data_IF_041813548736
#
_entry.id   IF_041813548736
#
_cell.length_a   1.000
_cell.length_b   1.000
_cell.length_c   1.000
_cell.angle_alpha   90.00
_cell.angle_beta   90.00
_cell.angle_gamma   90.00
#
_symmetry.space_group_name_H-M   'P 1'
#
loop_
_entity.id
_entity.type
_entity.pdbx_description
1 polymer ?
#
# COMPACT_ATOMS: atom_id res chain seq x y z
N UNK A 1 11.45 -12.45 -1.22
CA UNK A 1 11.14 -10.94 -1.86
C UNK A 1 10.25 -11.29 -0.79
N UNK A 2 9.30 -11.14 -1.64
CA UNK A 2 7.61 -11.27 -1.08
C UNK A 2 7.26 -11.69 0.51
N UNK A 3 8.00 -12.52 0.70
CA UNK A 3 7.70 -13.69 2.55
C UNK A 3 8.35 -12.98 3.74
N UNK A 4 9.90 -11.80 3.28
CA UNK A 4 9.96 -11.02 3.82
C UNK A 4 9.64 -9.38 4.01
N UNK A 5 9.30 -9.45 3.00
CA UNK A 5 8.53 -7.77 2.81
C UNK A 5 6.96 -8.02 3.99
N UNK A 6 6.78 -9.17 3.66
CA UNK A 6 5.13 -9.42 4.35
C UNK A 6 5.54 -8.95 5.63
N UNK A 7 6.61 -10.06 6.40
CA UNK A 7 7.25 -10.26 7.52
C UNK A 7 7.07 -9.08 8.06
N UNK A 8 8.11 -8.15 7.73
CA UNK A 8 8.65 -6.88 8.34
C UNK A 8 7.14 -5.65 7.96
N UNK A 9 5.99 -6.08 6.91
CA UNK A 9 5.32 -5.18 7.27
C UNK A 9 4.27 -5.28 8.19
N UNK A 10 4.26 -6.64 8.73
CA UNK A 10 3.19 -7.12 9.81
C UNK A 10 4.10 -6.67 11.40
N UNK A 11 5.50 -6.53 11.29
CA UNK A 11 6.60 -6.18 12.27
C UNK A 11 6.33 -4.82 12.55
N UNK A 12 5.90 -4.07 11.73
CA UNK A 12 6.23 -2.41 11.56
C UNK A 12 4.75 -2.00 12.77
N UNK A 13 4.98 -1.13 13.46
CA UNK A 13 4.60 -0.25 14.87
C UNK A 13 3.10 0.22 13.94
N UNK A 14 2.06 0.62 14.88
CA UNK A 14 0.72 1.42 13.88
C UNK A 14 1.61 2.99 13.99
N UNK A 15 1.96 3.30 14.10
CA UNK A 15 2.81 4.80 13.93
C UNK A 15 2.94 4.91 12.96
N UNK A 16 3.89 3.80 12.75
CA UNK A 16 4.42 3.52 10.96
C UNK A 16 3.47 3.74 10.04
N UNK A 17 2.72 2.69 10.38
CA UNK A 17 1.34 2.40 9.63
C UNK A 17 0.52 3.72 9.47
N UNK A 18 -0.10 4.23 10.17
CA UNK A 18 -0.89 5.51 10.39
C UNK A 18 0.15 6.82 9.75
N UNK A 19 1.56 6.68 9.71
CA UNK A 19 1.96 7.85 8.57
C UNK A 19 2.38 7.54 7.44
N UNK A 20 2.82 6.69 7.19
CA UNK A 20 3.75 6.12 5.64
C UNK A 20 3.48 5.10 5.18
N UNK A 21 2.47 4.20 5.50
CA UNK A 21 2.06 3.07 5.00
C UNK A 21 0.65 2.80 5.13
N UNK A 22 0.16 3.22 3.93
CA UNK A 22 -1.25 2.87 3.63
C UNK A 22 -1.42 1.01 3.35
N UNK A 23 -2.40 0.60 3.57
CA UNK A 23 -2.40 -0.60 3.55
C UNK A 23 -2.68 -1.23 1.65
N UNK A 24 -3.21 -0.39 1.12
CA UNK A 24 -3.48 -0.59 -0.02
C UNK A 24 -1.67 -0.24 -0.71
N UNK A 25 -0.77 -0.04 -0.14
CA UNK A 25 0.58 0.08 -0.87
C UNK A 25 1.32 -1.30 -0.14
N UNK A 26 0.82 -1.95 0.66
CA UNK A 26 1.36 -3.39 0.64
C UNK A 26 1.13 -4.11 -0.27
N UNK A 27 -0.42 -4.13 -0.49
CA UNK A 27 -0.34 -5.18 -1.36
C UNK A 27 -0.19 -4.41 -2.54
N UNK A 28 0.04 -3.13 -3.31
CA UNK A 28 0.64 -3.57 -4.12
C UNK A 28 2.27 -3.38 -4.47
N UNK A 29 3.13 -3.30 -3.39
CA UNK A 29 4.54 -3.40 -3.37
C UNK A 29 4.56 -4.97 -3.42
N UNK A 30 3.33 -6.45 -2.96
CA UNK A 30 3.67 -7.32 -3.28
C UNK A 30 2.95 -8.06 -4.83
N UNK A 31 1.95 -7.06 -5.12
CA UNK A 31 1.64 -7.73 -6.14
C UNK A 31 1.90 -7.13 -7.76
N UNK A 32 2.15 -5.96 -7.40
CA UNK A 32 3.03 -5.23 -8.75
C UNK A 32 4.70 -4.96 -8.74
N UNK A 33 5.18 -4.02 -7.36
CA UNK A 33 6.26 -3.93 -7.55
C UNK A 33 7.28 -4.89 -7.14
N UNK A 34 6.91 -5.93 -6.63
CA UNK A 34 7.73 -7.35 -6.32
C UNK A 34 7.96 -8.07 -8.37
N UNK A 35 6.92 -8.09 -8.96
CA UNK A 35 6.72 -8.14 -9.73
C UNK A 35 7.58 -7.87 -11.26
N UNK A 36 7.44 -6.25 -11.29
CA UNK A 36 8.56 -5.72 -11.59
C UNK A 36 9.90 -5.99 -11.56
N UNK A 37 10.32 -6.15 -9.75
CA UNK A 37 11.78 -6.81 -9.99
C UNK A 37 11.87 -7.61 -10.40
N UNK A 38 11.47 -8.84 -10.54
CA UNK A 38 11.06 -10.10 -10.71
C UNK A 38 11.32 -10.13 -12.24
N UNK A 39 10.95 -9.07 -13.45
CA UNK A 39 10.76 -9.49 -14.67
C UNK A 39 11.82 -8.73 -14.95
N UNK A 40 12.49 -7.65 -14.16
CA UNK A 40 14.11 -7.21 -14.46
C UNK A 40 15.36 -8.06 -14.15
N UNK A 41 14.94 -8.65 -13.10
CA UNK A 41 16.18 -9.83 -12.57
C UNK A 41 16.04 -11.27 -13.44
N UNK A 42 15.15 -11.64 -14.10
CA UNK A 42 14.85 -12.49 -15.13
C UNK A 42 15.31 -12.25 -16.43
N UNK A 43 13.64 -11.85 -17.51
CA UNK A 43 14.06 -12.34 -18.43
C UNK A 43 14.69 -10.53 -18.63
N UNK A 44 14.30 -9.64 -18.57
CA UNK A 44 15.29 -8.15 -19.22
C UNK A 44 16.27 -8.31 -18.70
N UNK A 45 17.17 -9.24 -18.06
CA UNK A 45 18.73 -9.47 -17.58
C UNK A 45 19.25 -10.47 -18.37
N UNK A 46 18.36 -11.37 -19.17
CA UNK A 46 18.83 -12.11 -20.14
C UNK A 46 19.26 -11.58 -21.74
N UNK A 47 17.69 -10.90 -21.57
CA UNK A 47 17.60 -9.93 -22.99
C UNK A 47 18.85 -9.00 -23.65
N UNK A 48 19.09 -8.26 -21.93
CA UNK A 48 20.09 -7.51 -21.75
C UNK A 48 21.59 -8.22 -22.50
N UNK A 49 21.99 -8.89 -21.52
CA UNK A 49 23.02 -10.04 -21.73
C UNK A 49 23.54 -10.27 -23.57
N UNK A 50 21.95 -10.94 -23.86
CA UNK A 50 22.17 -11.67 -25.21
C UNK A 50 22.10 -10.39 -26.01
N UNK A 51 21.36 -8.88 -26.65
CA UNK A 51 21.80 -8.00 -27.12
C UNK A 51 22.97 -7.10 -27.19
N UNK A 52 23.88 -6.99 -25.86
CA UNK A 52 24.79 -6.18 -25.86
C UNK A 52 26.11 -7.59 -26.15
N UNK A 53 26.39 -8.68 -25.88
CA UNK A 53 26.88 -10.02 -26.43
C UNK A 53 26.86 -9.84 -27.99
N UNK A 54 25.36 -9.85 -28.57
CA UNK A 54 25.16 -9.50 -30.22
C UNK A 54 25.82 -8.16 -30.54
N UNK A 55 25.58 -7.11 -29.80
CA UNK A 55 25.96 -5.63 -30.39
C UNK A 55 27.56 -6.07 -30.07
N UNK A 56 28.45 -6.16 -29.68
CA UNK A 56 29.83 -6.90 -29.30
C UNK A 56 30.59 -7.70 -30.39
N UNK A 57 29.97 -8.44 -30.26
CA UNK A 57 30.29 -9.71 -31.38
C UNK A 57 30.10 -9.40 -32.47
N UNK A 58 28.97 -8.38 -33.38
CA UNK A 58 28.44 -7.72 -34.70
C UNK A 58 29.58 -6.70 -34.85
N UNK A 59 30.29 -6.42 -34.10
CA UNK A 59 31.26 -5.19 -34.39
C UNK A 59 32.57 -5.52 -34.57
N UNK A 60 33.09 -6.89 -33.60
CA UNK A 60 34.53 -7.50 -33.40
C UNK A 60 34.60 -8.44 -34.69
N UNK A 61 33.58 -8.97 -35.70
CA UNK A 61 33.33 -9.50 -36.30
C UNK A 61 33.34 -8.41 -38.07
N UNK A 62 32.95 -7.59 -37.45
CA UNK A 62 32.94 -6.70 -38.49
C UNK A 62 34.50 -5.47 -38.36
N UNK A 63 35.21 -5.54 -37.51
CA UNK A 63 36.12 -4.52 -37.38
C UNK A 63 37.53 -5.62 -37.91
N UNK A 64 37.23 -7.12 -37.60
CA UNK A 64 38.38 -7.88 -37.99
C UNK A 64 38.06 -8.93 -39.62
N UNK A 65 36.98 -8.05 -40.12
CA UNK A 65 36.22 -8.96 -41.38
C UNK A 65 36.85 -7.39 -42.58
N UNK A 66 36.10 -6.49 -42.38
CA UNK A 66 36.48 -5.55 -43.26
C UNK A 66 36.14 -3.76 -42.05
N UNK A 67 36.87 -3.44 -41.53
CA UNK A 67 37.22 -1.98 -40.56
C UNK A 67 36.76 -0.62 -41.24
N UNK A 68 36.63 -0.93 -42.90
CA UNK A 68 36.30 0.42 -43.16
C UNK A 68 34.52 0.30 -43.07
N UNK A 69 33.98 -0.72 -43.35
CA UNK A 69 32.27 -0.90 -43.72
C UNK A 69 31.58 -0.83 -41.48
N UNK A 70 32.64 -1.16 -40.97
CA UNK A 70 32.61 -1.63 -39.35
C UNK A 70 32.68 0.26 -39.27
N UNK A 71 33.69 0.94 -39.42
CA UNK A 71 33.48 2.44 -39.05
C UNK A 71 32.71 3.25 -39.58
N UNK A 72 32.21 3.14 -40.81
CA UNK A 72 30.76 3.53 -41.44
C UNK A 72 30.09 3.18 -40.78
N UNK A 73 29.38 2.40 -40.37
CA UNK A 73 28.29 1.81 -39.19
C UNK A 73 27.94 2.68 -38.05
N UNK A 74 29.14 2.34 -37.54
CA UNK A 74 29.87 3.32 -36.46
C UNK A 74 29.40 4.42 -36.47
N UNK A 75 29.63 5.26 -36.91
CA UNK A 75 29.06 6.72 -37.54
C UNK A 75 27.99 7.08 -37.53
N UNK A 76 27.11 5.90 -38.29
CA UNK A 76 25.41 5.99 -38.60
C UNK A 76 24.95 5.62 -36.56
N UNK A 77 25.25 4.82 -36.01
CA UNK A 77 24.39 4.77 -34.65
C UNK A 77 24.50 5.87 -33.61
N UNK A 78 24.91 7.03 -33.75
CA UNK A 78 24.59 7.88 -33.02
C UNK A 78 23.34 8.66 -33.31
N UNK A 79 23.67 8.44 -34.60
CA UNK A 79 22.23 9.44 -35.21
C UNK A 79 21.08 8.51 -35.13
N UNK A 80 21.00 6.65 -34.88
CA UNK A 80 19.78 6.69 -34.97
C UNK A 80 19.67 6.55 -33.34
N UNK A 81 20.53 6.86 -32.56
CA UNK A 81 20.44 6.98 -31.24
C UNK A 81 19.52 8.11 -30.81
N UNK A 82 19.85 9.32 -31.30
CA UNK A 82 19.53 10.70 -31.23
C UNK A 82 17.62 10.47 -31.32
N UNK A 83 17.77 9.74 -32.92
CA UNK A 83 16.32 10.10 -33.36
C UNK A 83 15.37 8.78 -32.46
N UNK A 84 15.97 8.10 -31.87
CA UNK A 84 15.38 7.12 -30.92
C UNK A 84 15.35 7.66 -29.51
N UNK A 85 16.16 8.37 -29.02
CA UNK A 85 15.97 9.46 -28.02
C UNK A 85 14.82 10.67 -28.14
N UNK A 86 15.09 11.21 -28.75
CA UNK A 86 14.34 11.96 -28.68
C UNK A 86 12.43 11.69 -28.99
N UNK A 87 12.10 10.34 -29.94
CA UNK A 87 10.85 9.25 -30.08
C UNK A 87 10.86 9.37 -28.54
N UNK A 88 11.68 8.26 -28.05
CA UNK A 88 11.29 7.70 -26.30
C UNK A 88 10.90 9.26 -25.54
N UNK A 89 11.81 9.94 -25.76
CA UNK A 89 11.09 11.16 -24.95
C UNK A 89 9.79 11.75 -24.84
N UNK A 90 9.66 11.68 -26.11
CA UNK A 90 8.33 12.54 -26.86
C UNK A 90 7.22 12.26 -26.47
N UNK A 91 7.37 10.62 -26.99
CA UNK A 91 6.30 9.51 -26.58
C UNK A 91 5.93 9.28 -24.58
N UNK A 92 7.28 9.41 -24.06
CA UNK A 92 6.64 9.40 -22.73
C UNK A 92 5.86 10.67 -22.23
N UNK A 93 6.04 11.89 -22.84
CA UNK A 93 5.81 13.03 -22.28
C UNK A 93 3.79 12.79 -22.66
N UNK A 94 3.86 12.51 -23.92
CA UNK A 94 2.70 12.50 -24.50
C UNK A 94 1.65 11.62 -23.87
N UNK A 95 2.43 10.26 -23.37
CA UNK A 95 1.78 9.12 -22.45
C UNK A 95 1.50 9.28 -21.49
N UNK A 96 2.18 10.31 -20.57
CA UNK A 96 1.96 10.63 -19.50
C UNK A 96 0.80 11.55 -19.31
N UNK A 97 0.34 12.64 -20.00
CA UNK A 97 -0.59 13.29 -19.97
C UNK A 97 -1.70 12.29 -20.49
N UNK A 98 -1.93 11.75 -21.56
CA UNK A 98 -3.23 11.08 -21.69
C UNK A 98 -3.30 9.83 -20.94
N UNK A 99 -2.19 9.21 -20.21
CA UNK A 99 -2.89 8.67 -18.74
C UNK A 99 -3.57 9.57 -17.91
N UNK A 100 -2.72 11.13 -17.62
CA UNK A 100 -3.68 11.60 -16.51
C UNK A 100 -5.15 12.10 -16.92
N UNK A 101 -5.36 12.35 -18.17
CA UNK A 101 -6.47 12.62 -18.70
C UNK A 101 -7.26 11.35 -18.70
N UNK A 102 -6.94 10.21 -18.78
CA UNK A 102 -7.58 8.69 -18.28
C UNK A 102 -8.12 8.81 -17.28
N UNK A 103 -7.09 9.10 -15.97
CA UNK A 103 -7.05 8.43 -14.94
C UNK A 103 -8.47 9.77 -14.20
N UNK A 104 -8.22 10.88 -14.52
CA UNK A 104 -9.67 11.60 -14.11
C UNK A 104 -10.95 11.16 -14.90
N UNK A 105 -11.05 11.01 -15.75
CA UNK A 105 -12.17 10.28 -16.28
C UNK A 105 -12.80 8.53 -15.42
N UNK A 106 -11.33 7.83 -15.22
CA UNK A 106 -11.48 6.60 -14.11
C UNK A 106 -11.93 7.42 -12.60
N UNK A 107 -11.45 8.92 -12.45
CA UNK A 107 -12.53 8.96 -10.97
C UNK A 107 -13.92 9.20 -11.11
N UNK A 108 -14.04 10.23 -11.90
CA UNK A 108 -15.42 10.18 -12.15
C UNK A 108 -16.14 8.65 -12.17
N UNK A 109 -15.92 7.85 -13.03
CA UNK A 109 -16.70 7.26 -12.95
C UNK A 109 -16.80 6.20 -11.95
N UNK A 110 -15.33 5.91 -10.97
CA UNK A 110 -15.43 5.18 -10.03
C UNK A 110 -16.29 6.18 -8.38
N UNK A 111 -15.92 7.32 -8.72
CA UNK A 111 -17.30 8.14 -7.74
C UNK A 111 -18.70 8.15 -7.85
N UNK A 112 -19.09 7.98 -9.87
CA UNK A 112 -20.22 7.96 -9.76
C UNK A 112 -20.91 5.60 -9.26
N UNK A 113 -19.25 4.99 -9.18
CA UNK A 113 -20.21 4.03 -9.22
C UNK A 113 -20.57 3.64 -7.07
N UNK A 114 -19.29 4.38 -6.79
CA UNK A 114 -19.10 4.32 -5.22
C UNK A 114 -20.46 4.89 -4.65
N UNK A 115 -20.67 6.01 -5.75
CA UNK A 115 -22.45 6.26 -4.99
C UNK A 115 -23.37 5.86 -5.76
N UNK A 116 -23.34 4.48 -6.55
CA UNK A 116 -24.78 4.77 -7.44
C UNK A 116 -25.81 4.56 -6.79
N UNK A 117 -25.90 4.16 -6.10
CA UNK A 117 -27.13 4.75 -4.94
C UNK A 117 -27.77 6.00 -4.54
N UNK A 118 -27.06 6.82 -4.36
CA UNK A 118 -26.91 8.18 -4.41
C UNK A 118 -27.60 8.85 -5.99
N UNK A 119 -26.76 8.41 -6.95
CA UNK A 119 -26.88 8.72 -8.44
C UNK A 119 -28.32 8.32 -8.66
N UNK A 120 -28.88 7.23 -8.52
CA UNK A 120 -30.07 6.62 -9.02
C UNK A 120 -31.12 7.21 -8.18
N UNK A 121 -30.99 7.38 -6.84
CA UNK A 121 -32.23 7.89 -5.71
C UNK A 121 -32.33 9.97 -6.59
N UNK A 122 -31.14 10.52 -7.08
CA UNK A 122 -31.21 11.53 -7.36
C UNK A 122 -31.72 11.77 -8.98
N UNK A 123 -31.52 10.60 -9.86
CA UNK A 123 -31.97 10.34 -11.28
C UNK A 123 -30.65 11.21 -12.15
N UNK A 124 -29.11 11.08 -11.74
CA UNK A 124 -28.22 11.25 -11.81
C UNK A 124 -27.48 11.13 -13.39
N UNK A 125 -28.09 9.76 -13.92
CA UNK A 125 -27.18 9.08 -15.05
C UNK A 125 -26.84 9.94 -15.82
N UNK A 126 -27.76 10.77 -16.48
CA UNK A 126 -27.40 11.42 -17.35
C UNK A 126 -26.65 12.40 -17.49
N UNK A 127 -26.37 13.21 -16.40
CA UNK A 127 -25.45 13.68 -15.56
C UNK A 127 -23.51 13.53 -15.71
N UNK A 128 -23.71 12.44 -15.23
CA UNK A 128 -22.57 11.26 -15.09
C UNK A 128 -21.94 10.75 -16.35
N UNK A 129 -22.84 10.45 -17.41
CA UNK A 129 -22.72 9.96 -18.49
C UNK A 129 -21.63 11.42 -19.52
N UNK A 130 -22.28 12.57 -19.24
CA UNK A 130 -21.79 13.70 -19.92
C UNK A 130 -20.58 14.00 -19.62
N UNK A 131 -20.44 13.57 -18.12
CA UNK A 131 -19.31 14.51 -17.65
C UNK A 131 -18.23 13.20 -17.98
N UNK A 132 -18.48 12.52 -17.76
CA UNK A 132 -17.80 10.91 -18.14
C UNK A 132 -16.94 11.28 -19.79
N UNK A 133 -18.26 11.33 -20.68
CA UNK A 133 -17.90 11.81 -22.02
C UNK A 133 -16.61 13.02 -22.01
N UNK A 134 -17.52 14.06 -21.71
CA UNK A 134 -16.48 14.93 -21.54
C UNK A 134 -14.88 15.42 -21.00
N UNK A 135 -14.72 14.23 -20.31
CA UNK A 135 -13.31 13.62 -19.58
C UNK A 135 -12.91 12.86 -20.76
N UNK A 136 -13.71 12.14 -21.08
CA UNK A 136 -12.51 11.32 -22.39
C UNK A 136 -12.94 11.65 -23.66
N UNK A 137 -13.12 12.70 -24.09
CA UNK A 137 -12.81 13.66 -25.46
C UNK A 137 -11.32 14.30 -25.19
N UNK A 138 -10.94 14.60 -24.33
CA UNK A 138 -9.65 15.17 -24.02
C UNK A 138 -8.56 13.95 -23.86
N UNK A 139 -9.16 13.02 -22.99
CA UNK A 139 -8.08 11.37 -23.52
C UNK A 139 -8.02 11.50 -24.86
N UNK A 140 -8.99 11.02 -25.78
CA UNK A 140 -8.59 10.89 -27.21
C UNK A 140 -8.29 11.97 -28.04
N UNK A 141 -8.42 13.28 -27.81
CA UNK A 141 -7.76 14.65 -28.43
C UNK A 141 -6.02 14.24 -28.15
N UNK A 142 -5.66 13.84 -26.84
CA UNK A 142 -4.08 13.10 -26.73
C UNK A 142 -3.57 12.01 -27.26
N UNK A 143 -4.65 10.86 -27.30
CA UNK A 143 -4.39 10.44 -27.55
C UNK A 143 -4.08 10.29 -29.15
N UNK A 144 -4.71 10.66 -30.30
CA UNK A 144 -4.57 11.59 -31.58
C UNK A 144 -3.23 12.02 -31.57
N UNK A 145 -2.51 12.73 -30.68
CA UNK A 145 -1.35 13.19 -30.77
C UNK A 145 -0.46 12.32 -30.44
N UNK A 146 -0.70 11.38 -29.57
CA UNK A 146 -0.05 10.34 -29.17
C UNK A 146 0.68 9.24 -30.31
N UNK A 147 -0.58 8.51 -30.76
CA UNK A 147 -0.81 7.97 -31.92
C UNK A 147 0.30 8.72 -33.32
N UNK A 148 0.28 9.92 -33.94
CA UNK A 148 0.64 10.89 -34.70
C UNK A 148 2.88 10.77 -34.31
N UNK A 149 2.94 10.71 -33.08
CA UNK A 149 3.66 11.32 -32.70
C UNK A 149 4.62 9.59 -32.82
N UNK A 150 4.29 8.40 -32.19
CA UNK A 150 4.47 7.33 -32.54
C UNK A 150 4.61 7.01 -34.01
N UNK A 151 3.74 7.23 -34.70
CA UNK A 151 4.16 6.70 -36.07
C UNK A 151 5.13 7.87 -36.86
N UNK A 152 5.25 9.18 -36.51
CA UNK A 152 6.49 9.90 -36.95
C UNK A 152 7.84 9.45 -36.61
N UNK A 153 7.89 8.65 -35.13
CA UNK A 153 8.69 8.49 -34.52
C UNK A 153 8.92 7.28 -35.12
N UNK A 154 8.73 6.19 -35.46
CA UNK A 154 8.97 4.65 -36.04
C UNK A 154 9.22 5.13 -37.30
N UNK A 155 8.69 5.58 -37.90
CA UNK A 155 8.86 5.94 -40.09
C UNK A 155 10.36 6.88 -39.79
N UNK A 156 10.83 7.45 -38.81
CA UNK A 156 11.94 8.44 -38.86
C UNK A 156 13.02 7.44 -38.41
N UNK A 157 12.90 6.50 -37.84
CA UNK A 157 13.63 5.60 -36.81
C UNK A 157 13.48 4.51 -38.55
N UNK A 158 13.15 3.55 -38.78
CA UNK A 158 13.14 2.61 -40.26
C UNK A 158 13.84 3.62 -41.45
N UNK A 159 13.15 4.61 -41.71
CA UNK A 159 14.34 5.67 -42.96
C UNK A 159 15.66 6.03 -42.76
N UNK A 160 16.16 5.77 -41.55
CA UNK A 160 17.45 5.75 -41.49
C UNK A 160 18.08 4.84 -41.55
N UNK A 161 17.76 3.72 -40.49
CA UNK A 161 18.24 2.40 -41.12
C UNK A 161 18.21 1.72 -42.58
N UNK A 162 16.96 2.06 -42.88
CA UNK A 162 17.02 2.19 -44.76
C UNK A 162 17.99 2.78 -45.40
N UNK A 163 18.51 4.17 -45.20
CA UNK A 163 19.44 4.89 -45.39
C UNK A 163 20.98 4.61 -45.20
N UNK A 164 21.26 3.76 -44.54
CA UNK A 164 22.56 3.44 -43.61
C UNK A 164 22.66 2.03 -44.17
N UNK A 165 21.46 1.32 -44.58
CA UNK A 165 21.51 -0.02 -45.77
C UNK A 165 21.97 0.49 -47.17
N UNK A 166 21.21 1.55 -47.77
CA UNK A 166 21.46 1.92 -48.87
C UNK A 166 23.16 2.41 -49.02
N UNK A 167 23.39 3.10 -47.84
CA UNK A 167 25.09 3.63 -47.47
C UNK A 167 26.12 2.31 -47.66
N UNK A 168 26.05 1.61 -46.92
CA UNK A 168 26.48 0.47 -46.53
C UNK A 168 26.69 -0.55 -47.98
N UNK A 169 25.95 -1.24 -48.69
CA UNK A 169 25.78 -1.17 -49.64
C UNK A 169 26.70 -0.55 -51.18
N UNK A 170 26.32 0.84 -50.85
CA UNK A 170 27.30 1.54 -51.92
C UNK A 170 28.62 1.74 -51.76
N UNK A 171 29.15 2.01 -50.41
CA UNK A 171 30.36 1.85 -50.09
C UNK A 171 30.95 0.28 -50.22
N UNK A 172 30.14 -0.50 -49.55
CA UNK A 172 30.70 -2.04 -50.32
C UNK A 172 31.19 -2.13 -51.40
N UNK A 173 30.03 -1.67 -52.32
CA UNK A 173 30.35 -1.77 -53.31
C UNK A 173 31.38 -0.99 -54.38
N UNK A 174 31.64 -0.34 -53.96
CA UNK A 174 32.70 0.80 -53.93
C UNK A 174 33.96 -0.03 -53.32
N UNK A 175 34.48 -0.58 -52.31
CA UNK A 175 35.50 -1.25 -51.78
C UNK A 175 35.83 -2.59 -52.44
N UNK A 176 34.73 -3.18 -52.96
CA UNK A 176 34.90 -4.50 -54.10
C UNK A 176 35.33 -3.85 -55.33
N UNK A 177 34.83 -3.06 -56.25
CA UNK A 177 35.23 -2.70 -57.25
C UNK A 177 36.70 -2.09 -57.10
N UNK A 178 37.63 -1.58 -56.45
CA UNK A 178 38.66 -1.32 -56.01
C UNK A 178 39.68 -2.23 -55.39
N UNK A 179 39.02 -3.81 -55.48
CA UNK A 179 39.60 -4.62 -55.01
C UNK A 179 40.78 -5.09 -53.43
N UNK A 180 39.99 -3.83 -52.64
CA UNK A 180 40.00 -4.09 -51.21
C UNK A 180 39.22 -4.75 -50.76
N UNK A 181 38.36 -5.79 -50.99
CA UNK A 181 38.01 -6.54 -50.66
C UNK A 181 37.14 -7.78 -51.56
N UNK A 182 36.25 -8.69 -50.61
CA UNK A 182 35.30 -9.48 -51.91
C UNK A 182 33.89 -9.33 -51.06
N UNK A 183 33.16 -9.10 -51.91
CA UNK A 183 31.86 -9.33 -51.90
C UNK A 183 30.96 -10.16 -51.03
N UNK A 184 31.72 -11.53 -50.91
CA UNK A 184 30.98 -11.94 -49.51
C UNK A 184 31.79 -11.27 -47.76
N UNK A 185 32.91 -11.34 -48.51
CA UNK A 185 33.36 -10.46 -46.70
C UNK A 185 32.33 -9.61 -46.39
N UNK A 186 32.37 -8.68 -48.02
CA UNK A 186 31.38 -7.05 -47.35
C UNK A 186 30.49 -7.19 -46.56
N UNK A 187 29.72 -8.43 -47.89
CA UNK A 187 28.09 -8.61 -47.37
C UNK A 187 28.12 -9.18 -45.80
N UNK A 188 28.62 -10.32 -45.19
CA UNK A 188 28.89 -11.01 -44.36
C UNK A 188 29.30 -9.67 -43.09
N UNK A 189 30.41 -8.84 -43.34
CA UNK A 189 30.38 -7.60 -42.13
C UNK A 189 29.07 -6.64 -42.11
N UNK A 190 28.47 -6.49 -43.39
CA UNK A 190 26.92 -5.48 -43.42
C UNK A 190 26.35 -6.20 -42.63
N UNK A 191 25.83 -7.38 -42.28
CA UNK A 191 24.97 -7.93 -41.51
C UNK A 191 25.53 -7.99 -40.52
N UNK A 192 26.61 -8.53 -39.94
CA UNK A 192 27.47 -8.97 -38.44
C UNK A 192 27.18 -7.42 -38.14
N UNK A 193 27.48 -6.13 -38.46
CA UNK A 193 27.88 -5.27 -37.73
C UNK A 193 25.93 -3.97 -37.33
N UNK A 194 25.29 -4.74 -38.86
CA UNK A 194 24.17 -4.45 -38.70
C UNK A 194 23.05 -4.98 -37.54
N UNK A 195 23.41 -6.11 -37.72
CA UNK A 195 22.61 -7.01 -36.87
C UNK A 195 23.23 -6.61 -35.20
N UNK A 196 24.70 -6.60 -35.02
CA UNK A 196 24.68 -5.93 -33.64
C UNK A 196 24.35 -4.46 -33.35
N UNK A 197 24.40 -3.44 -34.16
CA UNK A 197 23.77 -1.96 -34.01
C UNK A 197 22.17 -2.15 -33.74
N UNK A 198 21.47 -3.39 -34.89
CA UNK A 198 20.11 -3.28 -33.94
C UNK A 198 19.75 -4.05 -32.29
N UNK A 199 20.97 -4.70 -32.45
CA UNK A 199 20.51 -5.52 -31.02
C UNK A 199 20.97 -4.40 -30.07
N UNK A 200 21.91 -3.24 -30.36
CA UNK A 200 21.85 -2.18 -29.03
C UNK A 200 20.37 -1.14 -28.66
N UNK A 201 20.15 -1.27 -30.06
CA UNK A 201 18.47 -0.40 -29.91
C UNK A 201 17.10 -1.43 -29.21
N UNK A 202 17.30 -2.72 -29.26
CA UNK A 202 16.79 -3.64 -28.88
C UNK A 202 16.97 -3.63 -26.97
N UNK A 203 18.07 -3.33 -26.73
CA UNK A 203 18.65 -3.34 -25.11
C UNK A 203 17.76 -2.30 -24.80
N UNK A 204 17.24 -1.44 -25.38
CA UNK A 204 16.64 0.05 -24.56
C UNK A 204 15.51 -0.22 -23.63
N UNK A 205 14.52 -0.90 -23.96
CA UNK A 205 13.74 -1.56 -23.19
C UNK A 205 13.98 -2.50 -21.93
N UNK A 206 15.09 -3.04 -21.94
CA UNK A 206 15.50 -3.83 -20.69
C UNK A 206 16.10 -3.01 -19.62
N UNK A 207 16.84 -1.63 -20.39
CA UNK A 207 17.43 -0.74 -19.48
C UNK A 207 16.46 -0.04 -18.44
N UNK A 208 15.01 0.42 -19.51
CA UNK A 208 13.90 1.20 -18.54
C UNK A 208 13.24 0.34 -18.13
N UNK A 209 13.28 -1.43 -17.84
CA UNK A 209 13.14 -1.79 -17.03
C UNK A 209 13.87 -2.27 -15.52
N UNK A 210 14.90 -1.97 -15.61
CA UNK A 210 16.17 -1.84 -14.80
C UNK A 210 16.00 -0.56 -13.71
N UNK A 211 14.98 0.45 -14.74
CA UNK A 211 15.39 1.25 -13.75
C UNK A 211 13.91 1.77 -13.08
N UNK A 212 12.91 1.17 -13.51
CA UNK A 212 11.97 0.80 -12.62
C UNK A 212 11.84 -0.21 -11.61
N UNK A 213 12.09 -0.91 -11.84
CA UNK A 213 13.06 -1.96 -11.00
C UNK A 213 13.27 -1.40 -9.69
N UNK A 214 14.41 -0.46 -10.03
CA UNK A 214 15.44 -0.12 -8.89
C UNK A 214 14.39 0.72 -7.99
N UNK A 215 13.88 1.16 -8.92
CA UNK A 215 12.76 2.16 -8.04
C UNK A 215 11.82 1.32 -6.89
N UNK A 216 11.25 0.56 -7.27
CA UNK A 216 10.46 -0.45 -6.81
C UNK A 216 10.98 -1.43 -5.51
N UNK A 217 12.26 -2.11 -6.03
CA UNK A 217 13.01 -2.58 -4.96
C UNK A 217 13.42 -1.59 -4.05
N UNK A 218 13.56 0.16 -4.03
CA UNK A 218 13.82 1.33 -2.97
C UNK A 218 12.29 0.96 -2.16
N UNK A 219 11.78 0.98 -2.38
CA UNK A 219 9.85 1.06 -1.59
C UNK A 219 9.91 0.00 -0.79
N UNK A 220 10.42 -1.39 -1.50
CA UNK A 220 10.05 -2.84 -0.93
C UNK A 220 11.48 -2.71 0.08
N UNK A 221 12.73 -2.57 -0.22
CA UNK A 221 13.34 -2.39 0.85
C UNK A 221 13.54 -0.92 2.12
N UNK A 222 12.95 -0.10 1.68
CA UNK A 222 12.39 0.63 3.11
C UNK A 222 11.60 -0.15 4.10
N UNK A 223 10.91 -0.61 3.90
CA UNK A 223 9.82 -1.15 4.60
C UNK A 223 10.57 -2.43 5.25
N UNK A 224 11.72 -3.20 4.82
CA UNK A 224 12.16 -3.93 5.06
C UNK A 224 12.93 -3.82 6.10
N UNK A 225 14.02 -2.49 5.79
CA UNK A 225 15.36 -2.20 6.20
C UNK A 225 15.23 -1.50 7.83
N UNK A 226 13.33 -1.00 7.83
CA UNK A 226 12.54 -0.14 8.34
C UNK A 226 12.72 -1.05 10.21
N UNK A 227 13.60 -0.11 10.72
CA UNK A 227 13.16 -0.77 12.29
C UNK A 227 12.11 -0.02 13.14
N UNK A 228 11.41 -0.67 13.21
CA UNK A 228 9.92 -0.38 14.62
C UNK A 228 10.50 0.54 15.47
N UNK A 229 9.87 1.52 16.46
CA UNK A 229 9.91 2.10 17.02
C UNK A 229 9.55 1.34 18.72
N UNK A 230 8.29 0.46 18.53
CA UNK A 230 8.53 -0.68 19.57
C UNK A 230 8.17 -1.73 18.63
N UNK A 231 9.35 -3.07 19.02
CA UNK A 231 10.37 -3.99 18.77
C UNK A 231 9.17 -5.32 19.09
N UNK A 232 8.06 -5.91 18.69
CA UNK A 232 6.95 -7.16 18.82
C UNK A 232 8.19 -8.33 18.99
N UNK A 233 9.45 -8.28 18.07
CA UNK A 233 9.74 -9.48 17.67
C UNK A 233 10.92 -9.54 18.83
N UNK A 234 11.00 -8.96 19.41
CA UNK A 234 12.20 -8.96 20.69
C UNK A 234 11.85 -9.90 21.95
N UNK A 235 12.73 -10.60 22.17
CA UNK A 235 12.43 -11.55 23.43
C UNK A 235 12.76 -10.53 24.92
N UNK A 236 13.33 -9.01 24.58
CA UNK A 236 13.26 -8.07 25.54
C UNK A 236 11.82 -8.01 25.96
N UNK A 237 12.10 -7.56 27.41
CA UNK A 237 11.59 -7.07 28.42
C UNK A 237 10.79 -8.44 29.60
N UNK A 238 10.23 -7.74 30.60
CA UNK A 238 10.09 -8.99 31.22
C UNK A 238 8.43 -9.62 30.96
N UNK A 239 8.16 -10.17 31.30
CA UNK A 239 7.69 -11.59 31.36
C UNK A 239 7.10 -11.77 32.95
N UNK A 240 5.62 -11.09 33.88
CA UNK A 240 5.36 -11.21 35.25
C UNK A 240 4.74 -12.61 35.02
N UNK A 241 5.25 -13.30 36.16
CA UNK A 241 5.00 -14.65 36.92
C UNK A 241 3.09 -14.55 37.24
N UNK A 242 2.18 -13.66 37.15
CA UNK A 242 1.12 -13.59 38.23
C UNK A 242 1.01 -12.26 37.46
N UNK A 243 -0.35 -11.99 37.31
CA UNK A 243 -0.88 -10.49 37.34
C UNK A 243 -2.40 -10.33 37.88
N UNK A 244 -2.38 -9.12 38.92
CA UNK A 244 -3.49 -8.88 39.89
C UNK A 244 -4.47 -8.33 38.74
N UNK A 245 -3.91 -7.31 37.80
CA UNK A 245 -4.66 -6.46 36.69
C UNK A 245 -4.95 -5.23 37.19
N UNK A 246 -4.32 -4.41 38.37
CA UNK A 246 -4.02 -3.28 38.47
C UNK A 246 -3.63 -2.34 37.19
N UNK A 247 -4.53 -1.31 36.73
CA UNK A 247 -3.78 -0.46 35.64
C UNK A 247 -3.71 0.97 36.10
N UNK A 248 -2.32 1.36 35.61
CA UNK A 248 -2.54 2.99 36.13
C UNK A 248 -2.16 3.50 34.89
N UNK A 249 -2.42 5.41 34.75
CA UNK A 249 -2.23 5.80 33.60
C UNK A 249 -1.77 6.87 34.20
N UNK A 250 -0.32 7.35 34.51
CA UNK A 250 -0.07 8.61 35.37
C UNK A 250 0.42 9.58 34.59
N UNK A 251 -0.38 10.86 34.23
CA UNK A 251 -0.19 12.67 34.23
C UNK A 251 0.11 12.19 32.16
N UNK A 252 -0.88 11.64 32.03
CA UNK A 252 -0.35 11.28 30.13
C UNK A 252 -0.35 12.45 29.17
N UNK A 253 -0.17 12.66 28.68
CA UNK A 253 0.05 13.52 27.74
C UNK A 253 0.24 12.36 26.43
N UNK A 254 -0.63 12.95 25.83
CA UNK A 254 -0.19 12.03 24.14
C UNK A 254 -1.16 12.83 22.72
N UNK A 255 -0.33 12.81 21.88
CA UNK A 255 -0.98 13.11 20.58
C UNK A 255 -0.40 12.30 19.31
N UNK A 256 -1.27 11.58 18.22
CA UNK A 256 -1.38 11.17 17.25
C UNK A 256 0.20 11.59 16.55
N UNK A 257 0.79 10.41 15.85
CA UNK A 257 2.05 11.09 15.06
C UNK A 257 1.22 11.72 13.72
N UNK A 258 0.31 10.96 13.34
CA UNK A 258 -0.30 11.67 11.91
C UNK A 258 -0.78 13.37 12.29
N UNK A 259 -0.99 13.83 13.48
CA UNK A 259 -1.41 15.07 14.18
C UNK A 259 -0.68 15.44 15.10
N UNK A 260 0.66 15.78 15.29
CA UNK A 260 1.32 15.71 16.34
C UNK A 260 0.76 17.04 17.15
N UNK A 261 0.18 18.53 16.47
CA UNK A 261 0.29 19.43 16.58
C UNK A 261 -1.31 19.78 17.77
N UNK A 262 -1.77 18.50 17.61
CA UNK A 262 -3.20 18.33 18.68
C UNK A 262 -3.28 17.59 19.51
N UNK A 263 -2.94 17.50 20.72
CA UNK A 263 -2.85 16.91 21.93
C UNK A 263 -4.17 16.64 22.09
N UNK A 264 -4.27 15.28 22.22
CA UNK A 264 -5.66 14.21 22.65
C UNK A 264 -5.74 14.24 24.17
N UNK A 265 -4.70 13.67 24.59
CA UNK A 265 -4.44 13.50 26.32
C UNK A 265 -3.57 14.51 27.04
N UNK A 266 -4.18 15.44 28.14
CA UNK A 266 -2.99 16.05 28.45
C UNK A 266 -3.34 16.28 29.93
N UNK A 267 -2.03 15.79 30.65
CA UNK A 267 -2.06 15.65 32.35
C UNK A 267 -3.05 14.40 32.60
N UNK A 268 -3.13 13.57 31.70
CA UNK A 268 -4.36 12.50 32.24
C UNK A 268 -3.89 11.45 33.21
N UNK A 269 -4.90 11.36 34.14
CA UNK A 269 -4.43 10.26 34.99
C UNK A 269 -5.81 9.27 35.43
N UNK A 270 -5.43 7.94 35.65
CA UNK A 270 -7.04 7.53 35.59
C UNK A 270 -5.79 5.93 36.10
N UNK A 271 -6.95 5.60 37.39
CA UNK A 271 -6.58 3.97 38.11
C UNK A 271 -7.64 3.31 38.11
N UNK A 272 -7.40 2.17 37.29
CA UNK A 272 -8.36 0.75 37.39
C UNK A 272 -8.33 -0.18 38.67
N UNK A 273 -8.76 -0.41 39.87
CA UNK A 273 -8.53 -1.34 40.31
C UNK A 273 -8.47 -2.58 40.33
N UNK A 274 -7.85 -3.73 40.89
CA UNK A 274 -7.96 -5.20 39.88
C UNK A 274 -9.02 -5.84 40.39
N UNK A 275 -9.49 -6.09 39.40
CA UNK A 275 -11.43 -6.93 39.26
C UNK A 275 -12.31 -6.03 39.19
N UNK A 276 -11.99 -4.84 38.88
CA UNK A 276 -13.15 -3.99 38.84
C UNK A 276 -13.41 -3.43 37.73
N UNK A 277 -14.81 -2.66 37.11
CA UNK A 277 -14.92 -2.90 35.95
C UNK A 277 -14.97 -1.19 36.10
N UNK A 278 -14.59 -0.60 35.07
CA UNK A 278 -14.74 0.80 34.97
C UNK A 278 -15.16 1.28 33.25
N UNK A 279 -15.93 2.15 33.46
CA UNK A 279 -16.40 3.00 31.95
C UNK A 279 -16.02 4.44 31.73
N UNK A 280 -15.48 4.60 30.49
CA UNK A 280 -15.03 5.35 30.49
C UNK A 280 -15.86 6.73 29.24
N UNK A 281 -16.72 7.28 29.82
CA UNK A 281 -17.67 8.43 29.60
C UNK A 281 -17.82 9.61 28.62
N UNK A 282 -17.69 9.95 27.64
CA UNK A 282 -17.41 11.43 27.30
C UNK A 282 -17.84 11.89 25.51
N UNK A 283 -17.91 12.99 25.61
CA UNK A 283 -18.03 13.63 24.22
C UNK A 283 -16.92 12.62 22.80
N UNK A 284 -17.58 12.49 21.61
CA UNK A 284 -17.16 12.02 20.70
C UNK A 284 -15.78 12.84 20.83
N UNK A 285 -14.50 12.11 20.30
CA UNK A 285 -12.83 12.73 19.69
C UNK A 285 -12.49 13.51 21.31
N UNK A 286 -13.27 12.98 22.41
CA UNK A 286 -12.73 13.24 24.10
C UNK A 286 -11.00 11.87 24.14
N UNK A 287 -11.03 11.15 23.19
CA UNK A 287 -9.85 10.56 23.52
C UNK A 287 -9.89 9.08 24.16
N UNK A 288 -11.20 8.33 24.45
CA UNK A 288 -11.71 7.53 25.09
C UNK A 288 -10.75 6.04 24.29
N UNK A 289 -10.88 6.16 23.25
CA UNK A 289 -10.26 4.96 21.87
C UNK A 289 -8.72 5.04 22.21
N UNK A 290 -8.50 6.45 22.39
CA UNK A 290 -7.15 6.48 22.88
C UNK A 290 -5.92 6.01 24.01
N UNK A 291 -7.05 5.99 24.89
CA UNK A 291 -6.64 5.35 26.44
C UNK A 291 -6.58 3.89 26.05
N UNK A 292 -7.72 3.44 25.26
CA UNK A 292 -7.19 1.76 24.95
C UNK A 292 -5.98 1.25 24.15
N UNK A 293 -5.95 2.46 23.30
CA UNK A 293 -4.48 2.41 22.27
C UNK A 293 -3.23 2.35 23.20
N UNK A 294 -3.12 3.09 24.14
CA UNK A 294 -2.34 3.28 25.07
C UNK A 294 -1.74 2.10 25.69
N UNK A 295 -3.05 1.26 26.63
CA UNK A 295 -3.20 0.44 27.20
C UNK A 295 -2.17 -0.96 26.35
N UNK A 296 -3.10 -0.84 25.02
CA UNK A 296 -2.39 -2.19 24.35
C UNK A 296 -1.04 -2.16 23.82
N UNK A 297 -0.70 -0.94 24.40
CA UNK A 297 1.07 -0.36 23.64
C UNK A 297 0.50 -0.43 22.50
N UNK A 298 -0.07 0.36 21.26
CA UNK A 298 -0.05 0.76 20.46
C UNK A 298 0.60 1.96 19.92
N UNK A 299 0.75 2.94 20.75
CA UNK A 299 1.57 3.87 21.22
C UNK A 299 2.23 4.10 22.34
N UNK A 300 3.26 4.64 22.35
CA UNK A 300 3.91 4.74 23.63
C UNK A 300 3.33 6.22 23.73
N UNK A 301 3.03 6.95 25.21
CA UNK A 301 2.69 8.34 25.48
C UNK A 301 3.84 9.23 25.05
N UNK A 302 3.63 10.39 25.08
CA UNK A 302 4.70 11.75 24.63
C UNK A 302 5.24 11.69 25.99
N UNK A 303 4.94 11.98 27.04
CA UNK A 303 4.61 11.91 28.75
C UNK A 303 3.93 11.18 29.58
N UNK A 304 4.29 11.20 30.92
CA UNK A 304 3.66 10.22 31.51
C UNK A 304 4.04 8.68 31.57
N UNK A 305 3.38 7.86 32.56
CA UNK A 305 3.52 6.47 31.74
C UNK A 305 2.37 5.51 32.42
N UNK A 306 2.27 4.62 31.67
CA UNK A 306 0.87 3.68 31.91
C UNK A 306 1.93 2.37 32.89
N UNK A 307 1.06 1.78 33.45
CA UNK A 307 1.38 0.73 34.28
C UNK A 307 0.53 0.13 34.45
N UNK A 308 1.48 -1.57 35.12
CA UNK A 308 0.34 -2.98 34.82
C UNK A 308 1.21 -3.18 36.03
N UNK A 309 0.31 -3.45 37.17
CA UNK A 309 0.60 -4.06 38.42
C UNK A 309 1.66 -3.07 39.28
N UNK A 310 2.19 -2.33 39.44
CA UNK A 310 2.93 -1.18 39.68
C UNK A 310 4.61 -1.24 38.76
N UNK A 311 4.43 -1.90 37.35
CA UNK A 311 5.18 -1.69 36.46
C UNK A 311 4.70 -0.93 35.38
N UNK A 312 5.63 -0.57 34.56
CA UNK A 312 5.65 0.69 33.13
C UNK A 312 5.50 -0.97 32.19
N UNK A 313 5.07 -0.32 31.45
CA UNK A 313 4.54 -1.63 30.37
C UNK A 313 5.29 -1.19 29.55
N UNK A 314 6.06 -0.53 29.19
CA UNK A 314 7.31 -0.07 28.38
C UNK A 314 8.44 -1.41 28.73
N UNK A 315 8.62 -1.52 29.92
CA UNK A 315 9.41 -2.46 29.99
C UNK A 315 8.93 -3.80 30.21
N UNK A 316 7.82 -4.04 30.41
CA UNK A 316 7.05 -5.60 29.84
C UNK A 316 7.66 -6.18 28.40
N UNK A 317 7.42 -7.77 28.22
CA UNK A 317 7.24 -8.27 26.98
C UNK A 317 6.20 -7.78 26.12
N UNK A 318 6.27 -7.28 24.72
CA UNK A 318 4.52 -6.72 24.36
C UNK A 318 3.81 -8.07 23.89
N UNK A 319 4.63 -9.02 23.30
CA UNK A 319 3.48 -10.12 23.22
C UNK A 319 3.35 -10.91 24.14
N UNK A 320 4.29 -10.62 25.24
CA UNK A 320 3.37 -11.32 26.66
C UNK A 320 2.27 -10.25 27.22
N UNK A 321 2.42 -8.89 27.10
CA UNK A 321 1.01 -8.09 27.25
C UNK A 321 0.06 -8.33 26.76
N UNK A 322 0.14 -8.45 25.42
CA UNK A 322 -1.16 -8.49 24.54
C UNK A 322 -1.92 -9.71 25.08
N UNK A 323 -0.90 -10.59 25.07
CA UNK A 323 -1.64 -11.96 25.56
C UNK A 323 -2.50 -11.69 26.89
N UNK A 324 -2.25 -11.08 27.65
CA UNK A 324 -2.60 -10.57 29.48
C UNK A 324 -4.50 -9.77 28.61
N UNK A 325 -4.33 -9.02 27.77
CA UNK A 325 -5.23 -8.14 27.11
C UNK A 325 -6.50 -8.67 26.09
N UNK A 326 -7.68 -8.39 26.37
CA UNK A 326 -9.09 -8.98 25.33
C UNK A 326 -9.16 -7.66 24.94
N UNK A 327 -8.72 -7.14 23.49
CA UNK A 327 -9.51 -5.93 22.94
C UNK A 327 -11.31 -6.33 22.24
N UNK A 328 -11.60 -5.61 22.40
CA UNK A 328 -13.41 -5.83 21.35
C UNK A 328 -12.99 -4.35 20.44
N UNK A 329 -12.86 -4.42 19.52
CA UNK A 329 -13.37 -3.31 18.14
C UNK A 329 -14.87 -2.67 18.32
N UNK A 330 -14.69 -1.50 18.41
CA UNK A 330 -16.03 -0.84 17.61
C UNK A 330 -16.58 -1.35 16.33
N UNK A 331 -15.97 -1.38 15.48
CA UNK A 331 -16.09 -2.24 14.36
C UNK A 331 -15.41 -3.87 14.00
N UNK A 332 -15.73 -4.73 14.69
CA UNK A 332 -15.40 -6.28 14.94
C UNK A 332 -15.17 -6.36 13.27
N UNK A 333 -14.16 -6.91 13.07
CA UNK A 333 -13.61 -7.63 11.79
C UNK A 333 -13.20 -8.91 11.65
N UNK A 334 -13.95 -9.91 10.81
CA UNK A 334 -13.19 -10.79 10.53
C UNK A 334 -12.79 -11.28 9.61
N UNK A 335 -11.98 -12.17 9.86
CA UNK A 335 -11.13 -12.84 8.31
C UNK A 335 -12.08 -13.54 7.61
N UNK A 336 -11.99 -13.71 6.30
CA UNK A 336 -12.66 -14.78 4.96
C UNK A 336 -12.48 -16.07 5.40
N UNK A 337 -12.56 -16.61 6.41
CA UNK A 337 -12.17 -18.15 6.74
C UNK A 337 -14.12 -18.69 7.55
N UNK A 338 -13.79 -19.66 7.89
CA UNK A 338 -14.85 -20.12 8.87
C UNK A 338 -15.16 -19.30 10.41
N UNK A 339 -16.12 -19.48 10.84
CA UNK A 339 -16.55 -19.05 11.97
C UNK A 339 -15.44 -19.41 12.98
N UNK A 340 -15.35 -20.86 13.39
CA UNK A 340 -14.30 -21.42 13.86
C UNK A 340 -13.01 -21.30 13.75
N UNK A 341 -12.50 -21.10 12.63
CA UNK A 341 -10.83 -20.19 12.45
C UNK A 341 -11.11 -18.80 13.08
N UNK A 342 -11.81 -18.22 13.16
CA UNK A 342 -11.77 -16.61 13.14
C UNK A 342 -12.11 -16.74 14.82
N UNK A 343 -12.49 -17.71 15.88
CA UNK A 343 -12.29 -17.87 16.99
C UNK A 343 -10.91 -18.60 17.10
N UNK A 344 -10.75 -19.40 16.73
CA UNK A 344 -9.14 -19.89 16.70
C UNK A 344 -7.73 -19.20 17.11
N UNK A 345 -7.89 -17.61 16.23
CA UNK A 345 -7.06 -16.69 16.11
C UNK A 345 -7.11 -16.23 17.20
N UNK A 346 -8.20 -15.94 18.66
CA UNK A 346 -7.73 -16.18 19.87
C UNK A 346 -6.95 -17.08 20.43
N UNK A 347 -7.31 -18.07 20.53
CA UNK A 347 -6.43 -19.28 21.00
C UNK A 347 -5.79 -20.61 20.16
N UNK A 348 -5.60 -20.72 19.39
CA UNK A 348 -5.03 -21.65 17.93
C UNK A 348 -5.31 -23.32 18.66
N UNK A 349 -4.83 -23.72 19.77
CA UNK A 349 -4.82 -24.67 20.37
C UNK A 349 -6.47 -25.18 21.18
N UNK A 350 -7.26 -24.41 20.98
CA UNK A 350 -8.08 -24.77 21.40
C UNK A 350 -9.51 -25.79 21.03
N UNK A 351 -10.07 -26.92 21.66
CA UNK A 351 -10.49 -27.77 21.05
C UNK A 351 -12.10 -27.39 21.25
N UNK A 352 -13.00 -28.43 20.16
CA UNK A 352 -14.56 -27.84 19.78
C UNK A 352 -15.55 -27.56 20.78
N UNK A 353 -15.07 -28.50 22.12
CA UNK A 353 -15.81 -27.64 23.26
C UNK A 353 -15.92 -26.26 24.20
N UNK A 354 -14.74 -26.17 23.98
CA UNK A 354 -13.93 -24.66 24.48
C UNK A 354 -14.51 -23.34 23.28
N UNK A 355 -14.77 -23.89 21.95
CA UNK A 355 -15.20 -22.51 21.13
C UNK A 355 -16.69 -22.83 21.14
N UNK A 356 -17.43 -23.50 21.84
CA UNK A 356 -18.64 -23.88 22.02
C UNK A 356 -19.04 -23.38 23.24
N UNK A 357 -18.14 -23.61 24.23
CA UNK A 357 -18.49 -22.31 25.55
C UNK A 357 -18.02 -21.19 25.36
N UNK A 358 -17.20 -21.02 24.51
CA UNK A 358 -16.99 -19.44 24.50
C UNK A 358 -17.85 -18.75 23.65
N UNK A 359 -18.69 -19.20 22.52
CA UNK A 359 -19.88 -18.56 21.94
C UNK A 359 -20.88 -18.77 22.66
N UNK A 360 -21.10 -19.81 23.61
CA UNK A 360 -22.39 -20.05 24.79
C UNK A 360 -22.12 -18.32 25.93
N UNK A 361 -21.24 -18.53 26.22
CA UNK A 361 -20.87 -17.08 26.77
C UNK A 361 -20.69 -15.76 26.27
N UNK A 362 -20.73 -16.02 24.79
CA UNK A 362 -21.09 -14.93 24.30
C UNK A 362 -22.12 -14.60 23.54
N UNK A 363 -23.20 -15.51 24.20
CA UNK A 363 -24.50 -15.56 23.34
C UNK A 363 -24.18 -15.45 21.63
N UNK A 364 -23.77 -16.34 21.37
CA UNK A 364 -23.20 -16.32 19.69
C UNK A 364 -23.87 -18.12 19.03
N UNK A 365 -23.79 -18.70 20.27
CA UNK A 365 -23.90 -19.79 19.60
C UNK A 365 -25.30 -20.18 19.00
N UNK A 366 -26.19 -20.40 19.54
CA UNK A 366 -27.57 -20.23 19.29
C UNK A 366 -27.77 -19.69 18.05
N UNK A 367 -27.16 -18.55 17.83
CA UNK A 367 -27.17 -18.07 16.05
C UNK A 367 -26.04 -19.16 14.92
N UNK A 368 -25.53 -19.60 15.80
CA UNK A 368 -24.23 -20.12 15.07
C UNK A 368 -25.04 -21.46 14.39
N UNK A 369 -25.38 -22.40 15.13
CA UNK A 369 -26.12 -23.21 15.19
C UNK A 369 -27.31 -23.57 14.03
N UNK A 370 -27.88 -22.49 13.67
CA UNK A 370 -29.01 -22.33 13.12
C UNK A 370 -28.78 -21.85 11.62
N UNK A 371 -26.72 -21.98 11.32
CA UNK A 371 -26.40 -21.33 10.05
C UNK A 371 -26.86 -22.69 9.11
N UNK A 372 -26.06 -22.80 7.55
CA UNK A 372 -27.04 -23.83 6.82
C UNK A 372 -25.73 -25.12 7.62
N UNK A 373 -24.14 -24.67 7.69
CA UNK A 373 -22.70 -25.24 8.31
C UNK A 373 -22.36 -24.78 9.62
N UNK A 374 -23.13 -24.69 9.82
CA UNK A 374 -23.20 -24.12 11.60
C UNK A 374 -21.54 -23.48 11.95
N UNK A 375 -20.57 -24.16 12.50
CA UNK A 375 -19.34 -23.47 13.14
C UNK A 375 -18.43 -23.33 11.51
N UNK A 376 -18.82 -23.71 10.63
CA UNK A 376 -18.01 -24.34 9.22
C UNK A 376 -18.84 -23.20 8.27
N UNK A 377 -19.35 -22.32 8.89
CA UNK A 377 -19.79 -21.48 7.66
C UNK A 377 -18.68 -20.48 7.47
N UNK A 378 -18.63 -20.19 6.18
CA UNK A 378 -17.48 -19.03 5.76
C UNK A 378 -17.89 -17.48 6.40
N UNK A 379 -17.31 -17.06 7.39
CA UNK A 379 -17.67 -15.30 7.08
C UNK A 379 -17.30 -14.42 5.45
N UNK A 380 -18.31 -14.11 4.95
CA UNK A 380 -18.37 -13.19 3.75
C UNK A 380 -17.85 -11.31 4.13
N UNK A 381 -16.76 -11.12 3.51
CA UNK A 381 -16.23 -10.18 3.85
C UNK A 381 -17.38 -9.00 3.48
N UNK A 382 -18.48 -8.43 4.47
CA UNK A 382 -19.99 -7.38 4.00
C UNK A 382 -20.89 -7.92 3.94
N UNK A 383 -21.63 -9.52 4.50
CA UNK A 383 -23.05 -9.35 3.91
C UNK A 383 -23.39 -10.20 5.62
N UNK A 384 -24.26 -9.72 6.36
CA UNK A 384 -24.85 -10.22 7.34
C UNK A 384 -24.49 -10.84 8.53
N UNK A 385 -23.37 -10.50 9.39
CA UNK A 385 -22.45 -10.58 10.62
C UNK A 385 -22.34 -9.74 10.85
N UNK A 386 -22.81 -8.02 10.82
CA UNK A 386 -23.15 -7.34 11.83
C UNK A 386 -22.98 -7.54 13.05
N UNK A 387 -23.75 -8.41 13.62
CA UNK A 387 -25.04 -9.11 14.70
C UNK A 387 -24.16 -9.79 15.75
N UNK A 388 -23.57 -10.72 14.77
CA UNK A 388 -22.85 -12.03 15.26
C UNK A 388 -22.08 -11.43 15.89
N UNK A 389 -20.91 -10.45 14.84
CA UNK A 389 -19.85 -9.89 15.32
C UNK A 389 -19.42 -9.14 16.33
N UNK A 390 -20.72 -8.60 16.92
CA UNK A 390 -20.89 -7.71 18.45
C UNK A 390 -20.70 -8.23 19.28
N UNK A 391 -21.37 -9.53 19.45
CA UNK A 391 -21.82 -10.94 19.61
C UNK A 391 -21.01 -11.82 20.43
N UNK A 392 -20.29 -12.33 19.39
CA UNK A 392 -19.18 -12.97 19.30
C UNK A 392 -17.53 -12.20 20.06
N UNK A 393 -17.63 -11.65 20.07
CA UNK A 393 -16.37 -10.40 20.88
C UNK A 393 -16.96 -9.67 22.18
N UNK A 394 -18.50 -10.26 22.43
CA UNK A 394 -18.77 -9.39 23.70
C UNK A 394 -18.00 -10.10 25.17
N UNK A 395 -18.04 -8.62 25.84
CA UNK A 395 -16.83 -9.34 27.18
C UNK A 395 -17.36 -10.49 27.75
N UNK A 396 -16.74 -11.65 27.57
CA UNK A 396 -16.91 -13.08 28.18
C UNK A 396 -16.78 -14.21 27.09
N UNK A 397 -16.54 -13.35 25.89
CA UNK A 397 -16.50 -14.13 24.77
C UNK A 397 -14.93 -14.89 24.43
N UNK A 398 -13.72 -14.27 25.15
CA UNK A 398 -12.87 -14.84 24.17
C UNK A 398 -12.35 -16.08 24.95
N UNK A 399 -11.73 -16.93 23.68
CA UNK A 399 -11.56 -18.61 24.54
C UNK A 399 -10.22 -18.13 25.06
N UNK A 400 -9.06 -16.94 25.17
CA UNK A 400 -8.46 -16.31 26.42
C UNK A 400 -9.18 -15.48 27.24
N UNK A 401 -9.69 -15.76 28.67
CA UNK A 401 -10.17 -15.01 29.35
C UNK A 401 -9.02 -14.08 29.90
N UNK A 402 -9.70 -12.89 29.51
CA UNK A 402 -8.67 -11.85 29.88
C UNK A 402 -8.32 -11.51 31.20
N UNK A 403 -7.21 -11.88 31.71
CA UNK A 403 -7.01 -11.51 33.24
C UNK A 403 -7.14 -10.01 34.13
N UNK A 404 -7.30 -9.25 33.11
CA UNK A 404 -6.93 -7.71 33.27
C UNK A 404 -7.75 -6.77 33.31
N UNK A 405 -8.85 -6.78 31.60
CA UNK A 405 -9.07 -5.66 30.96
C UNK A 405 -10.12 -6.02 30.43
N UNK A 406 -11.51 -5.72 30.27
CA UNK A 406 -12.51 -5.29 29.35
C UNK A 406 -12.63 -4.54 28.67
N UNK A 407 -12.02 -3.83 27.79
CA UNK A 407 -12.76 -2.14 27.19
C UNK A 407 -14.22 -2.33 26.65
N UNK A 408 -15.03 -1.74 26.71
CA UNK A 408 -16.62 -1.82 26.45
C UNK A 408 -16.86 -0.63 25.92
N UNK A 409 -16.17 -0.01 24.83
CA UNK A 409 -16.76 1.03 23.99
C UNK A 409 -17.80 1.03 22.72
N UNK A 410 -18.92 1.85 23.31
CA UNK A 410 -19.88 1.66 22.80
C UNK A 410 -21.02 1.18 22.14
N UNK A 411 -22.46 1.53 22.75
CA UNK A 411 -23.95 1.15 22.65
C UNK A 411 -24.68 0.29 23.59
N UNK A 412 -25.11 0.98 24.50
CA UNK A 412 -26.49 1.14 25.57
C UNK A 412 -27.51 1.36 24.62
N UNK A 413 -28.94 1.06 24.30
CA UNK A 413 -29.78 1.26 24.21
C UNK A 413 -30.89 1.47 25.61
N UNK A 414 -31.37 2.46 26.16
CA UNK A 414 -31.68 2.95 27.11
C UNK A 414 -33.29 1.63 27.19
N UNK A 415 -33.61 1.37 28.62
CA UNK A 415 -34.53 2.15 29.36
C UNK A 415 -34.52 2.30 30.84
N UNK A 416 -35.32 3.65 31.29
CA UNK A 416 -35.31 3.91 32.61
C UNK A 416 -34.24 4.42 33.45
N UNK A 417 -34.14 6.21 33.45
CA UNK A 417 -32.88 6.86 33.91
C UNK A 417 -34.09 7.24 35.15
N UNK A 418 -33.75 7.03 36.82
CA UNK A 418 -33.62 7.86 37.99
C UNK A 418 -32.47 8.62 38.14
N UNK A 419 -32.77 9.97 38.26
CA UNK A 419 -31.39 10.67 38.51
C UNK A 419 -30.83 10.20 40.16
N UNK A 420 -29.21 10.56 40.31
CA UNK A 420 -28.91 10.96 41.08
C UNK A 420 -27.33 11.89 40.19
N UNK A 421 -27.16 12.37 41.36
CA UNK A 421 -26.96 13.69 41.43
C UNK A 421 -25.26 13.56 41.80
N UNK A 422 -24.36 14.46 40.89
CA UNK A 422 -23.03 14.13 41.17
C UNK A 422 -22.35 15.56 41.58
N UNK A 423 -21.96 16.50 42.92
CA UNK A 423 -21.87 17.87 42.62
C UNK A 423 -20.23 17.85 42.73
N UNK A 424 -19.47 18.80 41.80
CA UNK A 424 -18.24 18.66 41.28
C UNK A 424 -17.85 19.80 40.36
N UNK A 425 -17.77 20.95 40.81
CA UNK A 425 -17.67 22.09 40.15
C UNK A 425 -16.20 22.40 39.74
N UNK A 426 -16.01 22.16 38.12
CA UNK A 426 -14.70 22.04 37.76
C UNK A 426 -15.23 23.77 36.51
N UNK A 427 -14.63 24.78 36.48
CA UNK A 427 -15.15 25.70 35.93
C UNK A 427 -13.96 25.51 34.17
N UNK A 428 -14.50 25.40 33.04
CA UNK A 428 -13.85 25.75 31.64
C UNK A 428 -14.89 27.40 31.38
N UNK A 429 -13.93 28.62 31.56
CA UNK A 429 -14.09 29.39 30.91
C UNK A 429 -13.49 29.48 29.32
N UNK A 430 -14.44 29.55 28.30
CA UNK A 430 -14.47 30.17 27.05
C UNK A 430 -14.00 31.44 27.20
N UNK A 431 -12.93 32.04 26.51
CA UNK A 431 -13.20 33.47 25.61
C UNK A 431 -13.99 33.41 24.22
N UNK A 432 -14.40 34.15 24.54
CA UNK A 432 -15.35 34.27 23.25
C UNK A 432 -14.82 35.03 22.19
N UNK A 433 -14.93 34.98 20.75
CA UNK A 433 -14.46 35.67 19.50
C UNK A 433 -16.18 35.53 18.44
N UNK A 434 -16.15 37.31 19.07
CA UNK A 434 -17.04 38.40 18.43
C UNK A 434 -16.16 38.10 16.57
N UNK A 435 -16.84 37.93 15.80
CA UNK A 435 -17.23 38.23 14.52
C UNK A 435 -17.71 38.76 13.52
N UNK A 436 -18.34 40.07 13.59
CA UNK A 436 -19.44 40.60 13.30
C UNK A 436 -19.68 40.33 11.63
N UNK A 437 -20.53 39.81 11.04
CA UNK A 437 -21.01 39.82 9.92
C UNK A 437 -20.95 41.41 8.75
N UNK A 438 -20.37 41.66 7.93
CA UNK A 438 -20.06 42.47 7.17
C UNK A 438 -20.83 42.13 5.81
N UNK A 439 -22.02 42.69 5.01
CA UNK A 439 -22.75 41.94 3.81
C UNK A 439 -21.71 42.61 2.61
N UNK A 440 -21.48 42.14 1.54
CA UNK A 440 -20.72 42.26 0.21
C UNK A 440 -22.07 42.71 -0.51
N UNK A 441 -21.69 44.36 -1.63
CA UNK A 441 -22.34 44.69 -2.26
C UNK A 441 -22.53 43.93 -3.40
N UNK A 442 -23.00 43.71 -4.67
CA UNK A 442 -23.10 43.85 -5.88
C UNK A 442 -22.31 44.47 -6.52
N UNK A 443 -22.08 43.71 -7.83
CA UNK A 443 -22.09 44.29 -8.80
C UNK A 443 -21.24 43.39 -9.97
#
# INVERSE_FOLDING_TARGET
MRIKYLEAALSQDIQFVDTEVRTSDVVYAINTDSVMVQDAISEKLGNFIHYMATFVSGFVVGFTAVWQLALVTLAVVPSIAIIGAIHTITLAKLSSKSQEALSEAGNIAEQTIAQIRTVLAYVGESRALQAYSSALKISQKLGYKTGFSKGLGLGATYFTVFCCYALLLWYGGYLVRHHYTNGGLTISTMFSVMIGGLALGQSAPSMSAFAKARVAAGIIYRIIDHKPSVDKNSESGLELDSVSGQLELKNIEFSYPSRPDVKILNNFTLTVPAGKTIALVGSSGSGKSTVASLIERFYDPTSGQVMLDGRDIKGLNLRWLRKQIGLVSQEPALFATTIKENILLGRPDAYMGEIEEAALVSNAHSFIIKLPDAYDTQGEIGMAFGDLLKTLWAPGATVVPPRTFKSKLAHLRFPDFKELHTSGKGSCKHPGRDMGSNPIPKT
#
